data_IF_351621212079
#
_entry.id   IF_351621212079
#
_cell.length_a   1.000
_cell.length_b   1.000
_cell.length_c   1.000
_cell.angle_alpha   90.00
_cell.angle_beta   90.00
_cell.angle_gamma   90.00
#
_symmetry.space_group_name_H-M   'P 1'
#
loop_
_entity.id
_entity.type
_entity.pdbx_description
1 polymer ?
#
# COMPACT_ATOMS: atom_id res chain seq x y z
N UNK A 1 -5.20 -6.92 61.54
CA UNK A 1 -4.82 -7.69 60.61
C UNK A 1 -5.47 -7.00 58.91
N UNK A 2 -4.13 -7.05 58.30
CA UNK A 2 -4.06 -6.53 57.18
C UNK A 2 -5.30 -6.09 55.72
N UNK A 3 -5.58 -5.04 55.30
CA UNK A 3 -6.61 -4.78 54.73
C UNK A 3 -6.14 -4.41 53.45
N UNK A 4 -5.53 -5.55 52.36
CA UNK A 4 -4.87 -5.27 51.41
C UNK A 4 -5.57 -4.07 50.47
N UNK A 5 -4.49 -3.50 49.93
CA UNK A 5 -4.98 -2.43 48.76
C UNK A 5 -5.07 -3.70 47.10
N UNK A 6 -6.73 -4.10 46.68
CA UNK A 6 -6.53 -4.34 45.45
C UNK A 6 -6.15 -3.65 44.73
N UNK A 7 -5.10 -3.54 43.91
CA UNK A 7 -4.30 -3.06 42.73
C UNK A 7 -5.08 -3.37 41.26
N UNK A 8 -6.09 -2.61 41.14
CA UNK A 8 -7.27 -2.66 40.08
C UNK A 8 -6.23 -2.82 38.73
N UNK A 9 -5.65 -3.97 38.42
CA UNK A 9 -4.70 -3.76 36.86
C UNK A 9 -5.77 -3.86 35.80
N UNK A 10 -5.45 -2.38 34.92
CA UNK A 10 -6.14 -2.12 34.13
C UNK A 10 -5.65 -2.33 32.80
N UNK A 11 -6.72 -3.32 32.40
CA UNK A 11 -6.57 -4.35 30.91
C UNK A 11 -6.11 -3.23 30.02
N UNK A 12 -5.33 -3.60 29.10
CA UNK A 12 -3.97 -3.20 28.22
C UNK A 12 -5.36 -2.66 26.80
N UNK A 13 -5.29 -1.29 27.11
CA UNK A 13 -6.10 -0.46 26.46
C UNK A 13 -5.84 -0.76 24.51
N UNK A 14 -6.94 -1.55 24.51
CA UNK A 14 -7.02 -1.70 22.52
C UNK A 14 -6.83 -0.50 21.90
N UNK A 15 -5.45 -0.42 21.30
CA UNK A 15 -5.24 0.43 20.32
C UNK A 15 -6.26 0.73 19.52
N UNK A 16 -7.30 2.17 19.49
CA UNK A 16 -8.60 2.31 17.92
C UNK A 16 -8.27 1.75 16.73
N UNK A 17 -8.86 1.07 16.32
CA UNK A 17 -8.59 0.38 14.99
C UNK A 17 -8.72 1.73 13.71
N UNK A 18 -7.63 2.05 13.91
CA UNK A 18 -7.46 3.42 12.46
C UNK A 18 -8.11 2.54 11.23
N UNK A 19 -9.12 3.15 10.94
CA UNK A 19 -9.56 3.06 9.68
C UNK A 19 -8.72 3.92 8.65
N UNK A 20 -8.64 3.57 7.28
CA UNK A 20 -8.34 5.04 6.38
C UNK A 20 -8.54 6.18 6.06
N UNK A 21 -9.59 6.63 7.26
CA UNK A 21 -10.02 7.62 6.94
C UNK A 21 -10.51 8.58 8.54
N UNK A 22 -11.33 9.52 8.53
CA UNK A 22 -12.02 10.00 9.76
C UNK A 22 -13.36 9.39 10.31
N UNK A 23 -14.29 8.79 8.96
CA UNK A 23 -15.52 8.27 9.31
C UNK A 23 -15.44 6.51 9.90
N UNK A 24 -16.48 6.01 10.05
CA UNK A 24 -16.26 4.65 9.82
C UNK A 24 -16.76 3.75 8.72
N UNK A 25 -16.06 3.02 9.02
CA UNK A 25 -16.23 2.36 7.38
C UNK A 25 -18.24 1.74 7.94
N UNK A 26 -18.23 1.95 5.74
CA UNK A 26 -19.72 1.64 5.42
C UNK A 26 -20.04 0.42 5.82
N UNK A 27 -18.73 -0.24 5.61
CA UNK A 27 -19.49 -1.84 5.92
C UNK A 27 -17.70 -2.68 6.31
N UNK A 28 -18.02 -3.66 7.01
CA UNK A 28 -17.38 -4.39 7.38
C UNK A 28 -17.56 -6.33 6.40
N UNK A 29 -18.08 -6.20 5.84
CA UNK A 29 -18.50 -7.27 5.54
C UNK A 29 -17.44 -7.76 4.66
N UNK A 30 -17.07 -8.93 4.33
CA UNK A 30 -16.25 -9.58 3.58
C UNK A 30 -16.42 -9.93 2.23
N UNK A 31 -15.57 -10.53 1.55
CA UNK A 31 -16.26 -11.07 -0.03
C UNK A 31 -16.70 -12.03 -0.07
N UNK A 32 -17.62 -12.40 -1.26
CA UNK A 32 -17.93 -13.88 -0.91
C UNK A 32 -17.38 -14.23 -2.75
N UNK A 33 -18.06 -15.38 -2.60
CA UNK A 33 -17.38 -17.08 -3.58
C UNK A 33 -17.45 -15.46 -5.23
N UNK A 34 -18.66 -15.37 -5.29
CA UNK A 34 -19.30 -14.14 -6.34
C UNK A 34 -18.68 -13.04 -6.96
N UNK A 35 -18.35 -12.81 -5.34
CA UNK A 35 -17.33 -11.21 -5.66
C UNK A 35 -15.40 -11.73 -6.32
N UNK A 36 -15.11 -12.89 -5.30
CA UNK A 36 -13.68 -13.38 -6.08
C UNK A 36 -14.14 -13.76 -7.65
N UNK A 37 -15.24 -14.41 -8.02
CA UNK A 37 -15.53 -15.43 -9.68
C UNK A 37 -15.54 -13.60 -10.54
N UNK A 38 -16.52 -12.53 -10.13
CA UNK A 38 -16.59 -11.76 -11.34
C UNK A 38 -15.07 -10.76 -10.60
N UNK A 39 -14.30 -10.45 -9.72
CA UNK A 39 -12.90 -9.81 -9.99
C UNK A 39 -12.22 -10.96 -10.68
N UNK A 40 -12.01 -12.17 -10.54
CA UNK A 40 -11.32 -12.80 -11.85
C UNK A 40 -11.69 -12.19 -13.34
N UNK A 41 -12.97 -12.69 -14.00
CA UNK A 41 -13.52 -12.02 -14.85
C UNK A 41 -13.18 -10.61 -15.11
N UNK A 42 -13.64 -9.89 -14.49
CA UNK A 42 -12.86 -8.12 -14.88
C UNK A 42 -11.58 -8.75 -14.80
N UNK A 43 -10.70 -8.67 -14.18
CA UNK A 43 -8.89 -8.98 -14.08
C UNK A 43 -8.44 -9.16 -15.60
N UNK A 44 -9.24 -10.70 -16.10
CA UNK A 44 -9.12 -10.91 -17.40
C UNK A 44 -9.56 -10.32 -18.84
N UNK A 45 -10.26 -9.46 -18.65
CA UNK A 45 -10.88 -8.51 -19.17
C UNK A 45 -9.70 -7.33 -19.34
N UNK A 46 -9.26 -6.76 -18.52
CA UNK A 46 -8.58 -5.55 -18.06
C UNK A 46 -7.12 -6.10 -19.10
N UNK A 47 -6.49 -7.49 -18.88
CA UNK A 47 -5.45 -7.66 -19.33
C UNK A 47 -5.73 -8.10 -20.73
N UNK A 48 -6.70 -8.63 -21.10
CA UNK A 48 -7.21 -8.38 -23.10
C UNK A 48 -7.11 -6.86 -23.22
N UNK A 49 -7.56 -6.04 -22.96
CA UNK A 49 -8.44 -4.47 -22.88
C UNK A 49 -6.69 -4.24 -22.92
N UNK A 50 -5.36 -5.08 -22.86
CA UNK A 50 -4.38 -3.88 -22.93
C UNK A 50 -3.89 -3.19 -21.61
N UNK A 51 -4.94 -3.25 -20.50
CA UNK A 51 -4.72 -1.85 -19.53
C UNK A 51 -3.35 -1.89 -18.99
N UNK A 52 -2.78 -3.13 -18.44
CA UNK A 52 -1.46 -3.45 -17.44
C UNK A 52 -0.77 -2.92 -18.47
N UNK A 53 0.50 -2.68 -18.36
CA UNK A 53 1.75 -3.24 -18.73
C UNK A 53 2.47 -4.15 -18.61
N UNK A 54 2.90 -4.61 -19.59
CA UNK A 54 3.66 -5.88 -19.49
C UNK A 54 5.29 -5.76 -18.60
N UNK A 55 5.62 -7.20 -18.05
CA UNK A 55 6.92 -7.44 -17.42
C UNK A 55 7.93 -6.53 -18.25
N UNK A 56 8.27 -6.70 -19.26
CA UNK A 56 9.15 -6.67 -20.32
C UNK A 56 9.16 -4.57 -20.51
N UNK A 57 7.86 -3.75 -20.66
CA UNK A 57 7.68 -2.46 -20.63
C UNK A 57 7.57 -2.08 -19.21
N UNK A 58 7.23 -2.31 -18.25
CA UNK A 58 7.87 -2.19 -16.65
C UNK A 58 9.21 -2.16 -16.82
N UNK A 59 10.05 -3.63 -16.68
CA UNK A 59 11.58 -3.29 -16.75
C UNK A 59 12.29 -2.37 -17.53
N UNK A 60 12.05 -1.55 -18.75
CA UNK A 60 12.65 -0.91 -19.84
C UNK A 60 12.25 0.65 -19.39
N UNK A 61 10.88 1.12 -18.46
CA UNK A 61 10.73 1.73 -17.75
C UNK A 61 11.47 2.17 -16.37
N UNK A 62 12.14 0.87 -16.12
CA UNK A 62 12.81 1.57 -14.80
C UNK A 62 13.93 1.80 -15.22
N UNK A 63 14.55 1.12 -16.22
CA UNK A 63 16.00 1.27 -16.87
C UNK A 63 16.06 2.64 -17.14
N UNK A 64 15.47 3.07 -17.84
CA UNK A 64 15.33 4.16 -18.37
C UNK A 64 15.11 5.64 -17.61
N UNK A 65 14.77 4.77 -16.12
CA UNK A 65 14.10 6.07 -15.36
C UNK A 65 15.54 6.11 -14.43
N UNK A 66 16.24 5.05 -14.16
CA UNK A 66 17.48 4.74 -13.71
C UNK A 66 18.83 5.38 -14.47
N UNK A 67 19.02 5.72 -15.59
CA UNK A 67 19.64 6.47 -17.00
C UNK A 67 19.85 7.66 -16.51
N UNK A 68 18.33 8.29 -16.40
CA UNK A 68 17.81 9.72 -16.13
C UNK A 68 18.12 10.58 -14.61
N UNK A 69 18.19 9.04 -14.46
CA UNK A 69 18.73 9.48 -12.77
C UNK A 69 20.31 9.94 -12.62
N UNK A 70 20.91 9.14 -13.43
CA UNK A 70 22.20 9.05 -13.17
C UNK A 70 22.67 10.67 -14.20
N UNK A 71 21.95 10.58 -15.21
CA UNK A 71 22.03 12.35 -16.09
C UNK A 71 21.62 13.41 -15.30
N UNK A 72 20.92 13.42 -14.32
CA UNK A 72 20.54 14.12 -13.42
C UNK A 72 21.62 14.24 -12.41
N UNK A 73 22.02 13.01 -11.97
CA UNK A 73 23.25 13.38 -10.80
C UNK A 73 24.58 14.08 -11.45
N UNK A 74 25.18 13.86 -12.59
CA UNK A 74 26.11 14.18 -13.18
C UNK A 74 25.75 15.38 -13.21
N UNK A 75 25.01 16.10 -14.12
CA UNK A 75 24.62 17.38 -14.19
C UNK A 75 24.76 18.22 -12.95
N UNK A 76 23.97 18.13 -12.21
CA UNK A 76 23.83 18.14 -10.48
C UNK A 76 25.28 18.69 -10.60
N UNK A 77 26.33 17.44 -9.98
CA UNK A 77 27.78 17.71 -9.84
C UNK A 77 28.44 18.70 -10.61
N UNK A 78 28.23 18.67 -12.09
CA UNK A 78 29.20 19.15 -13.13
C UNK A 78 28.20 21.28 -12.81
N UNK A 79 27.20 21.57 -12.14
CA UNK A 79 27.01 22.82 -11.68
C UNK A 79 27.27 22.87 -10.40
N UNK A 80 27.63 22.24 -9.03
CA UNK A 80 27.80 22.36 -8.11
C UNK A 80 29.32 22.47 -7.57
N UNK A 81 30.12 21.83 -7.93
CA UNK A 81 31.76 21.47 -8.43
C UNK A 81 32.28 22.26 -9.63
N UNK A 82 32.24 23.30 -8.98
CA UNK A 82 33.27 24.34 -9.92
C UNK A 82 34.62 24.49 -8.94
#
# INVERSE_FOLDING_TARGET
>A
MAGSVGVGRAAPRSSPKRYAGTDPPLSLAGLTMADLQRTAELEKFLVEAGLYEGKEESAKREEVLSEIGQIVKEWVKQLTYK
#
